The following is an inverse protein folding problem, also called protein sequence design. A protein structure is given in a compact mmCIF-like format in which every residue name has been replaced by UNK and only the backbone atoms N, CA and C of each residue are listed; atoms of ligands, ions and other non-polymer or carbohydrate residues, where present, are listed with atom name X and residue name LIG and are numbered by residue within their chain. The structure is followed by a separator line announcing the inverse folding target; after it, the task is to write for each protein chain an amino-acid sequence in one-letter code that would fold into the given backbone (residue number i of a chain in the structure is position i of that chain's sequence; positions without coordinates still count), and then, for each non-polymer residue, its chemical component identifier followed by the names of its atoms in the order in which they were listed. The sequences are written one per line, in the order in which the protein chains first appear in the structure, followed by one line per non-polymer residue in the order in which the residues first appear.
data_IF_455910535385
#
_entry.id   IF_455910535385
#
_cell.length_a   1.000
_cell.length_b   1.000
_cell.length_c   1.000
_cell.angle_alpha   90.00
_cell.angle_beta   90.00
_cell.angle_gamma   90.00
#
_symmetry.space_group_name_H-M   'P 1'
#
loop_
_entity.id
_entity.type
_entity.pdbx_description
1 polymer ?
#
# COMPACT_ATOMS: atom_id res chain seq x y z
N UNK A 1 20.59 -78.34 19.33
CA UNK A 1 21.43 -77.50 19.62
C UNK A 1 21.75 -77.16 18.13
N UNK A 2 21.51 -76.21 17.87
CA UNK A 2 19.82 -74.84 17.58
C UNK A 2 20.69 -74.23 16.29
N UNK A 3 20.25 -74.40 15.23
CA UNK A 3 20.75 -74.18 13.92
C UNK A 3 19.98 -72.43 13.97
N UNK A 4 20.61 -71.37 14.69
CA UNK A 4 19.22 -70.21 14.91
C UNK A 4 20.69 -68.56 14.78
N UNK A 5 21.43 -69.05 15.01
CA UNK A 5 22.79 -67.49 15.04
C UNK A 5 23.22 -67.16 13.96
N UNK A 6 22.52 -67.03 12.58
CA UNK A 6 23.47 -67.26 10.83
C UNK A 6 22.29 -65.87 10.46
N UNK A 7 21.60 -65.47 10.68
CA UNK A 7 20.15 -64.49 10.16
C UNK A 7 20.55 -63.42 10.50
N UNK A 8 21.40 -62.79 11.49
CA UNK A 8 20.86 -61.19 12.22
C UNK A 8 21.94 -60.45 11.42
N UNK A 9 23.38 -60.77 10.79
CA UNK A 9 24.07 -60.47 10.37
C UNK A 9 24.29 -60.09 8.81
N UNK A 10 23.22 -59.73 7.96
CA UNK A 10 23.64 -59.94 7.09
C UNK A 10 21.89 -58.49 6.15
N UNK A 11 21.88 -57.89 7.68
CA UNK A 11 20.49 -56.92 7.53
C UNK A 11 21.41 -55.31 7.92
N UNK A 12 22.30 -55.38 8.37
CA UNK A 12 23.13 -53.91 8.67
C UNK A 12 23.76 -53.31 7.81
N UNK A 13 23.64 -53.47 6.66
CA UNK A 13 24.57 -52.95 5.84
C UNK A 13 23.93 -52.34 4.64
N UNK A 14 22.89 -51.88 4.38
CA UNK A 14 21.42 -52.06 3.28
C UNK A 14 21.17 -50.20 3.64
N UNK A 15 21.49 -50.12 4.79
CA UNK A 15 20.26 -48.43 5.20
C UNK A 15 21.74 -47.59 4.91
N UNK A 16 23.13 -47.19 5.26
CA UNK A 16 23.66 -46.21 5.11
C UNK A 16 23.84 -45.48 3.71
N UNK A 17 23.30 -45.93 2.78
CA UNK A 17 23.75 -45.09 1.13
C UNK A 17 22.38 -44.18 1.20
N UNK A 18 21.60 -44.06 1.57
CA UNK A 18 20.31 -43.14 0.92
C UNK A 18 19.79 -41.93 1.71
N UNK A 19 20.96 -41.58 2.88
CA UNK A 19 20.76 -40.29 3.63
C UNK A 19 21.53 -39.05 2.70
N UNK A 20 22.59 -39.13 1.85
CA UNK A 20 23.05 -38.45 1.42
C UNK A 20 22.31 -37.32 0.36
N UNK A 21 21.30 -37.59 -0.18
CA UNK A 21 20.94 -37.45 -2.10
C UNK A 21 19.46 -36.65 -1.09
N UNK A 22 18.79 -36.66 0.00
CA UNK A 22 17.48 -36.26 0.34
C UNK A 22 18.24 -34.51 0.95
N UNK A 23 18.88 -34.78 1.61
CA UNK A 23 19.31 -33.37 1.92
C UNK A 23 19.53 -32.48 1.07
N UNK A 24 19.85 -32.69 -0.26
CA UNK A 24 20.42 -30.98 -1.45
C UNK A 24 19.02 -30.89 -1.76
N UNK A 25 18.04 -31.61 -1.62
CA UNK A 25 16.52 -31.09 -2.45
C UNK A 25 15.89 -30.42 -1.06
N UNK A 26 15.92 -30.73 -0.30
CA UNK A 26 15.53 -29.79 0.86
C UNK A 26 15.99 -28.42 1.22
N UNK A 27 17.35 -28.02 0.78
CA UNK A 27 17.89 -26.58 0.96
C UNK A 27 17.13 -25.92 -0.27
N UNK A 28 16.95 -26.69 -1.37
CA UNK A 28 17.09 -25.72 -2.92
C UNK A 28 15.38 -25.42 -2.45
N UNK A 29 14.24 -26.13 -2.10
CA UNK A 29 13.01 -25.72 -1.44
C UNK A 29 12.46 -24.77 -1.32
N UNK A 30 13.69 -24.31 -0.31
CA UNK A 30 13.19 -22.96 0.74
C UNK A 30 13.80 -21.84 -0.02
N UNK A 31 14.37 -21.72 -1.21
CA UNK A 31 14.61 -20.50 -1.72
C UNK A 31 13.65 -20.02 -2.68
N UNK A 32 12.57 -20.87 -2.62
CA UNK A 32 11.41 -20.60 -3.65
C UNK A 32 10.18 -20.09 -2.98
N UNK A 33 10.54 -19.45 -1.57
CA UNK A 33 9.03 -19.14 -0.62
C UNK A 33 8.87 -17.34 -1.43
N UNK A 34 8.06 -17.23 -2.09
CA UNK A 34 7.69 -15.99 -3.13
C UNK A 34 7.56 -14.90 -1.93
N UNK A 35 8.63 -13.93 -2.14
CA UNK A 35 8.21 -12.61 -1.68
C UNK A 35 6.77 -12.12 -1.49
N UNK A 36 6.01 -12.55 -0.14
CA UNK A 36 4.82 -11.64 -0.45
C UNK A 36 5.34 -10.29 -1.05
N UNK A 37 4.12 -9.88 -1.89
CA UNK A 37 4.25 -8.97 -2.46
C UNK A 37 3.64 -7.42 -1.42
N UNK A 38 4.69 -7.36 -0.71
CA UNK A 38 4.38 -6.11 0.30
C UNK A 38 3.73 -4.69 -0.46
N UNK A 39 2.74 -4.14 0.00
CA UNK A 39 2.33 -3.30 -0.48
C UNK A 39 3.38 -1.93 -0.87
N UNK A 40 3.71 -1.55 -1.86
CA UNK A 40 4.97 -1.05 -2.42
C UNK A 40 4.46 0.29 -2.67
N UNK A 41 5.02 1.39 -1.98
CA UNK A 41 5.10 3.04 -2.51
C UNK A 41 5.17 3.80 -3.92
N UNK A 42 6.05 2.50 -4.29
CA UNK A 42 7.01 2.61 -5.75
C UNK A 42 5.76 3.13 -6.89
N UNK A 43 4.78 1.97 -6.64
CA UNK A 43 3.38 2.28 -7.72
C UNK A 43 3.10 3.91 -7.59
N UNK A 44 2.74 4.38 -6.11
CA UNK A 44 2.14 6.06 -6.11
C UNK A 44 3.62 6.81 -6.89
N UNK A 45 4.87 6.69 -6.34
CA UNK A 45 5.75 7.76 -7.08
C UNK A 45 5.88 7.69 -8.87
N UNK A 46 5.50 5.95 -9.61
CA UNK A 46 5.26 5.79 -10.64
C UNK A 46 4.33 5.90 -11.41
N UNK A 47 3.17 6.58 -10.43
CA UNK A 47 2.12 6.84 -11.05
C UNK A 47 1.61 8.38 -11.92
N UNK A 48 1.08 8.24 -12.92
CA UNK A 48 0.73 9.02 -14.24
C UNK A 48 -0.61 9.28 -13.50
N UNK A 49 -0.55 10.61 -13.07
CA UNK A 49 -1.18 11.73 -12.44
C UNK A 49 -1.11 13.31 -13.12
N UNK A 50 -2.55 13.57 -13.22
CA UNK A 50 -2.71 15.11 -13.66
C UNK A 50 -3.14 16.12 -12.63
N UNK A 51 -2.94 17.14 -12.64
CA UNK A 51 -4.23 18.32 -11.52
C UNK A 51 -5.19 18.57 -12.25
N UNK A 52 -5.54 19.09 -11.20
CA UNK A 52 -7.09 19.92 -11.75
C UNK A 52 -7.38 20.32 -13.18
N UNK A 53 -5.65 20.93 -13.73
CA UNK A 53 -5.71 21.48 -14.63
C UNK A 53 -5.24 20.77 -15.97
N UNK A 54 -5.91 19.53 -16.06
CA UNK A 54 -4.99 18.54 -16.81
C UNK A 54 -3.37 18.48 -17.08
N UNK A 55 -2.52 19.18 -16.40
CA UNK A 55 -0.94 19.22 -16.45
C UNK A 55 -0.64 17.91 -16.21
N UNK A 56 0.43 16.72 -16.27
CA UNK A 56 0.86 15.42 -15.54
C UNK A 56 1.90 16.31 -14.98
N UNK A 57 2.07 15.20 -13.57
CA UNK A 57 2.60 15.63 -12.35
C UNK A 57 3.36 14.36 -11.94
N UNK A 58 4.65 14.58 -11.69
CA UNK A 58 5.27 13.50 -11.23
C UNK A 58 5.22 13.49 -9.78
N UNK A 59 5.19 12.78 -9.04
CA UNK A 59 5.21 12.87 -7.04
C UNK A 59 6.32 12.66 -6.63
N UNK A 60 7.64 12.39 -7.26
CA UNK A 60 8.61 11.89 -7.12
C UNK A 60 9.74 13.00 -6.56
N UNK A 61 9.30 14.26 -6.44
CA UNK A 61 9.77 15.47 -5.41
C UNK A 61 9.07 15.27 -3.89
N UNK A 62 7.83 14.41 -3.73
CA UNK A 62 7.65 13.83 -2.49
C UNK A 62 7.78 12.82 -1.59
N UNK A 63 8.98 12.00 -2.45
CA UNK A 63 9.69 11.15 -1.75
C UNK A 63 10.55 10.80 -1.07
N UNK A 64 10.26 10.24 0.19
CA UNK A 64 10.84 10.90 1.56
C UNK A 64 10.23 12.13 1.97
N UNK A 65 9.20 12.29 1.98
CA UNK A 65 8.07 12.98 2.64
C UNK A 65 7.09 12.70 3.29
N UNK A 66 6.54 12.81 4.54
CA UNK A 66 5.05 11.85 5.19
C UNK A 66 4.30 12.64 4.77
N UNK A 67 3.56 11.60 4.19
CA UNK A 67 2.33 11.94 3.01
C UNK A 67 1.07 11.06 3.76
N UNK A 68 -0.34 11.65 3.51
CA UNK A 68 -1.46 11.21 3.29
C UNK A 68 -2.40 11.03 2.32
N UNK A 69 -1.98 10.27 1.84
CA UNK A 69 -2.55 9.47 0.19
C UNK A 69 -4.52 9.14 0.59
N UNK A 70 -5.60 10.16 0.11
CA UNK A 70 -6.80 9.01 0.31
C UNK A 70 -7.14 9.72 -1.55
N UNK A 71 -7.70 8.32 -1.93
CA UNK A 71 -8.73 7.85 -2.98
C UNK A 71 -10.60 7.83 -2.79
N UNK A 72 -10.51 8.98 -3.49
CA UNK A 72 -11.60 9.54 -3.66
C UNK A 72 -12.63 9.63 -4.85
N UNK A 73 -13.99 9.99 -4.58
CA UNK A 73 -14.48 9.94 -6.16
C UNK A 73 -15.96 10.94 -5.90
N UNK A 74 -16.20 11.66 -6.78
CA UNK A 74 -17.34 12.59 -6.12
C UNK A 74 -18.86 12.06 -6.07
N UNK A 75 -18.83 10.87 -6.72
CA UNK A 75 -20.43 9.83 -6.40
C UNK A 75 -19.86 9.65 -4.77
N UNK A 76 -18.84 9.01 -4.62
CA UNK A 76 -18.99 8.39 -3.06
C UNK A 76 -19.13 9.60 -2.17
N UNK A 77 -20.66 8.93 -1.28
CA UNK A 77 -21.00 9.67 -0.26
C UNK A 77 -19.42 10.08 1.26
N UNK A 78 -19.08 8.58 1.04
CA UNK A 78 -18.56 8.82 2.84
C UNK A 78 -17.22 9.15 2.33
N UNK A 79 -17.10 9.67 1.31
CA UNK A 79 -15.87 9.87 0.60
C UNK A 79 -15.91 11.83 0.87
N UNK A 80 -17.08 12.37 0.98
CA UNK A 80 -17.19 13.52 0.76
C UNK A 80 -17.61 14.05 2.54
N UNK A 81 -17.87 12.93 3.36
CA UNK A 81 -17.81 13.31 5.29
C UNK A 81 -16.14 13.60 5.40
N UNK A 82 -15.57 12.53 4.78
CA UNK A 82 -13.77 12.57 5.32
C UNK A 82 -13.33 14.08 4.78
N UNK A 83 -13.58 14.75 3.50
CA UNK A 83 -12.71 15.29 2.81
C UNK A 83 -12.72 17.06 3.60
N UNK A 84 -13.44 17.37 5.19
CA UNK A 84 -13.53 18.00 5.76
C UNK A 84 -12.32 18.14 7.09
N UNK A 85 -11.89 16.87 7.19
CA UNK A 85 -11.22 15.95 7.93
C UNK A 85 -9.89 16.20 7.85
N UNK A 86 -10.12 15.80 6.24
CA UNK A 86 -8.63 15.67 5.32
C UNK A 86 -7.95 17.45 5.45
N UNK A 87 -9.01 18.38 5.12
CA UNK A 87 -8.37 20.18 4.82
C UNK A 87 -7.74 20.36 6.55
N UNK A 88 -8.64 20.07 7.92
CA UNK A 88 -7.85 19.99 8.99
C UNK A 88 -6.43 19.32 9.35
N UNK A 89 -6.61 18.17 8.91
CA UNK A 89 -4.92 17.45 8.82
C UNK A 89 -4.10 17.90 8.11
N UNK A 90 -4.67 18.81 6.78
CA UNK A 90 -3.45 19.64 6.09
C UNK A 90 -3.12 20.73 6.67
N UNK A 91 -3.94 21.74 7.44
CA UNK A 91 -3.90 22.88 8.02
C UNK A 91 -3.18 22.75 9.38
N UNK A 92 -3.62 21.64 10.00
CA UNK A 92 -2.62 21.27 11.19
C UNK A 92 -1.41 21.10 11.13
N UNK A 93 -1.07 19.68 10.13
CA UNK A 93 0.18 18.99 10.12
C UNK A 93 0.79 19.20 8.85
N UNK A 94 1.03 20.40 8.31
CA UNK A 94 1.23 20.87 6.86
C UNK A 94 2.36 21.55 7.57
N UNK A 95 2.47 22.40 8.64
CA UNK A 95 3.78 23.17 9.08
C UNK A 95 5.00 22.23 9.76
N UNK A 96 4.27 20.77 10.12
CA UNK A 96 4.97 19.95 10.34
C UNK A 96 5.46 19.18 9.21
N UNK A 97 5.48 19.54 7.69
CA UNK A 97 6.08 18.43 6.61
C UNK A 97 5.22 17.65 6.05
N UNK A 98 3.81 17.41 6.59
CA UNK A 98 3.14 16.32 6.24
C UNK A 98 2.76 17.00 4.80
N UNK A 99 2.08 16.17 3.96
CA UNK A 99 1.61 16.42 2.92
C UNK A 99 0.07 15.89 2.26
N UNK A 100 -0.86 16.34 2.32
CA UNK A 100 -2.25 15.62 2.62
C UNK A 100 -2.50 15.92 0.52
N UNK A 101 -2.74 14.44 -0.30
CA UNK A 101 -2.75 14.57 -1.28
C UNK A 101 -4.40 13.87 -1.66
N UNK A 102 -5.30 14.18 -2.56
CA UNK A 102 -6.58 13.52 -2.95
C UNK A 102 -6.37 13.15 -4.14
N UNK A 103 -6.54 11.49 -4.13
CA UNK A 103 -6.53 11.17 -5.56
C UNK A 103 -8.25 10.79 -6.36
N UNK A 104 -8.55 11.49 -7.42
CA UNK A 104 -9.60 11.34 -7.75
C UNK A 104 -9.82 10.32 -8.60
N UNK A 105 -10.99 10.08 -8.35
CA UNK A 105 -11.07 8.65 -9.98
C UNK A 105 -11.58 9.20 -10.86
N UNK A 106 -11.55 10.46 -11.23
CA UNK A 106 -12.47 10.99 -11.86
C UNK A 106 -12.02 11.36 -13.52
N UNK A 107 -12.84 10.94 -14.20
CA UNK A 107 -12.10 11.51 -16.02
C UNK A 107 -12.25 13.12 -16.50
N UNK A 108 -12.86 13.90 -16.13
CA UNK A 108 -13.43 14.58 -15.80
C UNK A 108 -12.57 16.25 -15.26
N UNK A 109 -11.85 17.04 -15.11
CA UNK A 109 -10.98 17.46 -14.46
C UNK A 109 -12.08 18.76 -14.14
N UNK A 110 -12.57 19.56 -15.32
CA UNK A 110 -13.69 20.39 -14.47
C UNK A 110 -14.97 19.92 -13.64
N UNK A 111 -15.28 19.02 -13.87
CA UNK A 111 -15.80 18.88 -12.37
C UNK A 111 -15.24 18.45 -11.40
N UNK A 112 -14.27 18.17 -11.23
CA UNK A 112 -13.29 18.41 -10.03
C UNK A 112 -12.61 19.45 -9.49
N UNK A 113 -12.72 20.29 -10.65
CA UNK A 113 -12.73 21.92 -10.14
C UNK A 113 -13.92 22.56 -9.43
N UNK A 114 -14.63 22.12 -10.08
CA UNK A 114 -16.35 22.52 -9.22
C UNK A 114 -16.61 22.33 -7.80
N UNK A 115 -16.22 20.68 -7.75
CA UNK A 115 -16.13 20.02 -6.66
C UNK A 115 -15.22 20.53 -5.62
N UNK A 116 -14.11 20.62 -5.57
CA UNK A 116 -12.99 21.33 -5.34
C UNK A 116 -13.50 22.50 -4.42
N UNK A 117 -14.17 23.16 -5.36
CA UNK A 117 -14.53 24.78 -4.86
C UNK A 117 -15.64 24.59 -3.93
N UNK A 118 -16.87 24.01 -3.83
CA UNK A 118 -17.84 23.97 -3.49
C UNK A 118 -17.30 22.96 -2.16
N UNK A 119 -16.22 22.47 -2.05
CA UNK A 119 -15.89 21.29 -0.94
C UNK A 119 -14.85 22.40 -0.27
N UNK A 120 -14.20 23.57 -0.40
CA UNK A 120 -13.36 24.22 -0.16
C UNK A 120 -11.85 23.34 0.02
N UNK A 121 -11.97 22.56 -0.80
CA UNK A 121 -11.02 21.82 -0.65
C UNK A 121 -9.65 22.96 -0.92
N UNK A 122 -8.54 22.66 0.30
CA UNK A 122 -7.15 23.53 0.43
C UNK A 122 -6.06 22.42 0.21
N UNK A 123 -5.96 21.23 0.08
CA UNK A 123 -5.31 20.50 0.09
C UNK A 123 -4.85 20.35 -1.51
N UNK A 124 -3.86 19.49 -1.63
CA UNK A 124 -3.45 18.82 -3.16
C UNK A 124 -4.55 17.75 -3.74
N UNK A 125 -4.90 18.04 -5.15
CA UNK A 125 -5.87 16.97 -5.27
C UNK A 125 -5.29 16.85 -7.33
N UNK A 126 -5.39 15.72 -6.98
CA UNK A 126 -4.49 14.83 -8.26
C UNK A 126 -5.78 14.08 -8.97
N UNK A 127 -5.28 13.68 -9.78
CA UNK A 127 -6.90 12.97 -10.92
C UNK A 127 -5.43 11.87 -11.46
N UNK A 128 -6.58 10.54 -11.12
CA UNK A 128 -6.13 8.98 -11.93
C UNK A 128 -6.11 8.65 -13.14
N UNK A 129 -7.27 9.52 -13.27
CA UNK A 129 -8.15 9.25 -14.75
C UNK A 129 -7.83 7.23 -14.72
N UNK A 130 -7.66 6.81 -16.01
CA UNK A 130 -7.22 5.50 -15.95
C UNK A 130 -5.87 5.09 -15.14
N UNK A 131 -6.02 3.61 -14.37
CA UNK A 131 -4.96 3.20 -13.61
C UNK A 131 -5.33 3.70 -11.86
N UNK A 132 -6.41 4.59 -12.04
CA UNK A 132 -6.52 5.12 -10.05
C UNK A 132 -6.45 3.43 -9.17
N UNK A 133 -7.34 2.47 -9.80
CA UNK A 133 -7.67 1.28 -9.29
C UNK A 133 -6.61 0.13 -8.93
N UNK A 134 -5.84 0.22 -10.56
CA UNK A 134 -4.79 -0.54 -10.32
C UNK A 134 -3.94 0.19 -9.17
N UNK A 135 -3.46 1.43 -9.18
CA UNK A 135 -2.96 1.97 -7.86
C UNK A 135 -3.51 1.86 -6.32
N UNK A 136 -4.69 2.02 -6.50
CA UNK A 136 -4.97 1.30 -5.01
C UNK A 136 -4.78 0.05 -4.79
N UNK A 137 -4.91 -0.94 -5.46
CA UNK A 137 -4.72 -2.18 -5.32
C UNK A 137 -3.46 -2.35 -5.13
N UNK A 138 -2.49 -1.87 -5.38
CA UNK A 138 -1.03 -1.71 -5.60
C UNK A 138 -0.49 -1.19 -3.91
N UNK A 139 -1.01 -0.44 -3.64
CA UNK A 139 -1.46 0.02 -2.33
C UNK A 139 -1.91 -0.40 -1.15
N UNK A 140 -2.12 -1.78 -1.10
CA UNK A 140 -2.60 -2.51 -0.68
C UNK A 140 -4.50 -2.93 -0.42
N UNK A 141 -5.34 -1.93 -1.36
CA UNK A 141 -7.02 -2.04 -1.07
C UNK A 141 -6.95 -2.94 -2.82
N UNK A 142 -7.01 -4.47 -2.41
CA UNK A 142 -7.33 -5.21 -2.97
C UNK A 142 -9.07 -5.32 -3.58
N UNK A 143 -9.71 -4.84 -2.74
CA UNK A 143 -11.63 -4.40 -3.33
C UNK A 143 -11.47 -3.45 -3.79
N UNK A 144 -11.10 -2.54 -4.09
CA UNK A 144 -10.93 -1.46 -5.01
C UNK A 144 -12.04 -0.69 -4.48
N UNK A 145 -12.43 -0.15 -3.04
CA UNK A 145 -13.70 0.26 -2.12
C UNK A 145 -13.24 1.77 -2.28
N UNK A 146 -14.02 3.09 -2.12
CA UNK A 146 -13.65 3.95 -1.69
C UNK A 146 -14.26 4.52 -0.21
N UNK A 147 -14.16 5.14 0.28
CA UNK A 147 -12.49 6.06 0.46
C UNK A 147 -11.44 5.12 0.72
N UNK A 148 -10.48 5.46 0.27
CA UNK A 148 -9.17 4.41 1.15
C UNK A 148 -8.00 5.45 0.97
N UNK A 149 -7.43 5.25 2.21
CA UNK A 149 -6.56 6.32 2.72
C UNK A 149 -5.48 5.79 3.40
N UNK A 150 -4.13 6.11 2.82
CA UNK A 150 -2.86 5.26 3.25
C UNK A 150 -2.06 6.76 3.65
N UNK A 151 -1.54 6.33 4.75
CA UNK A 151 -0.48 7.21 5.48
C UNK A 151 0.60 6.44 4.96
N UNK A 152 1.94 7.35 4.43
CA UNK A 152 3.29 7.12 4.05
C UNK A 152 4.69 7.86 4.92
N UNK A 153 5.19 6.84 5.63
CA UNK A 153 6.60 7.95 6.50
C UNK A 153 7.31 8.01 5.75
N UNK A 154 8.24 9.14 5.87
CA UNK A 154 9.43 9.88 5.23
C UNK A 154 10.43 8.58 4.60
N UNK A 155 10.81 6.89 5.67
CA UNK A 155 11.27 6.29 4.55
C UNK A 155 10.54 5.60 3.89
N UNK A 156 9.37 6.24 2.96
CA UNK A 156 8.75 5.48 1.93
C UNK A 156 7.80 4.47 2.57
N UNK A 157 7.67 4.09 3.22
CA UNK A 157 7.14 2.89 3.85
C UNK A 157 5.15 3.08 4.27
N UNK A 158 4.13 2.09 3.96
CA UNK A 158 3.30 2.66 4.51
C UNK A 158 2.75 2.24 6.03
N UNK A 159 2.63 3.20 6.17
CA UNK A 159 2.37 3.25 8.27
C UNK A 159 0.82 2.69 8.70
N UNK A 160 0.18 3.23 7.85
CA UNK A 160 -1.50 2.82 7.93
C UNK A 160 -2.17 3.32 7.35
N UNK A 161 -3.07 2.21 6.62
CA UNK A 161 -4.17 2.50 5.75
C UNK A 161 -5.72 2.13 6.36
N UNK A 162 -6.65 2.67 5.66
CA UNK A 162 -8.15 2.43 5.84
C UNK A 162 -9.11 2.51 5.12
N UNK A 163 -9.40 1.31 4.69
CA UNK A 163 -10.94 1.13 3.41
C UNK A 163 -11.95 1.72 4.59
N UNK A 164 -12.57 2.68 3.60
CA UNK A 164 -13.74 3.83 4.28
C UNK A 164 -13.19 4.96 5.27
N UNK A 165 -14.06 5.75 5.37
CA UNK A 165 -13.78 7.07 5.73
C UNK A 165 -13.05 6.88 7.38
N UNK A 166 -12.01 7.81 7.28
CA UNK A 166 -11.45 8.13 8.70
C UNK A 166 -11.91 9.61 9.25
N UNK A 167 -12.31 9.38 10.43
CA UNK A 167 -12.84 10.00 11.67
C UNK A 167 -11.43 11.23 11.83
N UNK A 168 -11.61 11.95 12.82
CA UNK A 168 -10.54 12.90 13.71
C UNK A 168 -9.72 12.63 13.81
N UNK A 169 -9.54 11.67 14.88
CA UNK A 169 -8.94 10.95 15.77
C UNK A 169 -7.84 9.63 15.05
N UNK A 170 -8.56 9.08 14.00
CA UNK A 170 -8.13 8.40 12.93
C UNK A 170 -6.99 9.17 12.12
N UNK A 171 -7.46 10.20 11.53
CA UNK A 171 -6.51 11.10 10.91
C UNK A 171 -5.39 11.58 11.72
N UNK A 172 -5.50 11.95 12.95
CA UNK A 172 -4.71 12.58 13.63
C UNK A 172 -3.40 11.51 13.87
N UNK A 173 -3.95 10.19 14.39
CA UNK A 173 -3.03 8.82 14.36
C UNK A 173 -2.28 8.52 13.31
N UNK A 174 -2.82 8.67 12.02
CA UNK A 174 -1.90 8.30 11.10
C UNK A 174 -1.43 9.14 10.55
N UNK A 175 -1.69 10.40 10.46
CA UNK A 175 -0.66 12.13 10.62
C UNK A 175 1.18 11.69 11.20
N UNK A 176 0.64 11.56 12.81
CA UNK A 176 1.36 11.31 13.96
C UNK A 176 2.28 10.44 13.76
N UNK A 177 2.16 9.10 13.09
CA UNK A 177 2.84 7.86 13.14
C UNK A 177 4.26 8.31 11.38
N UNK A 178 2.88 8.83 10.79
CA UNK A 178 3.80 9.69 9.41
C UNK A 178 4.78 9.87 9.50
N UNK A 179 4.67 11.18 10.34
CA UNK A 179 5.98 12.15 10.55
C UNK A 179 6.95 11.44 11.97
N UNK A 180 7.18 10.55 12.36
CA UNK A 180 7.89 9.28 12.66
C UNK A 180 9.00 9.33 12.12
#
# INVERSE_FOLDING_TARGET
MSLQESALARFACLEFRFAGRQRRFLVLALLLWGTANAASTDALFAAKLVTSDDKPIALESLRGKPLIVNFWARWCAPCRVEIPELIKTQEKYGKRGLTVIGIGLEDKAESVRDFMKAYEMSYTVLLARTGGIELMQALGNTRAGLPFTVAIGAKGNIVASKLGAMNRAELDAAAEVALK
#
